data_IF_933420420457
#
_entry.id   IF_933420420457
#
_cell.length_a   1.000
_cell.length_b   1.000
_cell.length_c   1.000
_cell.angle_alpha   90.00
_cell.angle_beta   90.00
_cell.angle_gamma   90.00
#
_symmetry.space_group_name_H-M   'P 1'
#
loop_
_entity.id
_entity.type
_entity.pdbx_description
1 polymer ?
#
# COMPACT_ATOMS: atom_id res chain seq x y z
N UNK A 1 -6.72 -4.73 12.85
CA UNK A 1 -6.83 -4.67 12.13
C UNK A 1 -6.43 -5.14 10.95
N UNK A 2 -7.51 -5.52 9.81
CA UNK A 2 -5.99 -5.51 8.26
C UNK A 2 -7.36 -4.96 7.61
N UNK A 3 -6.13 -4.68 6.64
CA UNK A 3 -6.79 -4.43 5.47
C UNK A 3 -5.85 -4.95 4.29
N UNK A 4 -6.24 -5.36 3.23
CA UNK A 4 -5.27 -6.44 2.32
C UNK A 4 -5.29 -5.85 1.32
N UNK A 5 -4.86 -5.14 0.49
CA UNK A 5 -5.00 -4.70 -1.07
C UNK A 5 -6.13 -4.26 -1.25
N UNK A 6 -6.83 -3.41 -0.53
CA UNK A 6 -8.08 -2.97 -0.34
C UNK A 6 -7.60 -1.10 0.10
N UNK A 7 -6.73 -0.74 0.47
CA UNK A 7 -6.55 0.53 0.28
C UNK A 7 -6.27 1.31 -0.49
N UNK A 8 -6.12 0.90 -2.27
CA UNK A 8 -5.34 1.15 -2.74
C UNK A 8 -6.59 1.55 -3.98
N UNK A 9 -7.52 1.08 -3.57
CA UNK A 9 -8.65 0.82 -4.52
C UNK A 9 -9.98 1.93 -3.68
N UNK A 10 -9.68 2.29 -2.64
CA UNK A 10 -10.47 3.86 -2.39
C UNK A 10 -10.13 4.86 -2.73
N UNK A 11 -10.97 6.07 -2.67
CA UNK A 11 -10.69 7.02 -3.39
C UNK A 11 -10.14 7.49 -2.53
N UNK A 12 -10.29 8.08 -1.52
CA UNK A 12 -9.50 8.65 -0.78
C UNK A 12 -8.59 7.43 0.47
N UNK A 13 -7.94 7.58 0.43
CA UNK A 13 -7.25 5.98 1.47
C UNK A 13 -6.82 7.20 2.68
N UNK A 14 -6.44 8.30 2.78
CA UNK A 14 -6.06 9.01 3.84
C UNK A 14 -7.29 8.95 4.93
N UNK A 15 -8.38 9.06 4.36
CA UNK A 15 -9.83 9.38 5.37
C UNK A 15 -9.95 8.20 5.78
N UNK A 16 -9.77 7.34 5.24
CA UNK A 16 -10.22 5.50 5.67
C UNK A 16 -9.27 5.08 6.65
N UNK A 17 -8.05 5.71 6.63
CA UNK A 17 -7.20 5.26 7.75
C UNK A 17 -7.65 5.80 8.91
N UNK A 18 -7.76 6.89 8.48
CA UNK A 18 -8.46 8.09 9.85
C UNK A 18 -9.85 7.26 10.57
N UNK A 19 -10.71 7.05 10.14
CA UNK A 19 -11.69 6.34 10.53
C UNK A 19 -11.37 5.01 11.27
N UNK A 20 -10.32 4.16 10.37
CA UNK A 20 -9.46 2.86 10.47
C UNK A 20 -8.84 3.24 11.71
N UNK A 21 -8.46 3.93 12.07
CA UNK A 21 -7.62 4.72 13.69
C UNK A 21 -8.65 5.32 14.44
N UNK A 22 -9.88 5.48 14.03
CA UNK A 22 -10.83 6.13 14.91
C UNK A 22 -11.30 4.92 15.77
N UNK A 23 -11.69 3.71 15.19
CA UNK A 23 -12.25 2.49 15.82
C UNK A 23 -11.27 1.54 16.18
N UNK A 24 -10.04 1.58 16.13
CA UNK A 24 -9.31 1.04 16.52
C UNK A 24 -8.88 1.57 18.26
N UNK A 25 -9.01 0.30 19.29
CA UNK A 25 -8.70 0.32 20.74
C UNK A 25 -6.88 1.29 20.58
N UNK A 26 -7.00 1.72 21.90
CA UNK A 26 -5.23 1.99 22.38
C UNK A 26 -4.44 1.07 22.04
N UNK A 27 -3.61 1.92 21.78
CA UNK A 27 -2.86 0.48 21.21
C UNK A 27 -2.93 0.05 20.57
N UNK A 28 -3.85 -0.21 19.33
CA UNK A 28 -3.93 -1.47 19.08
C UNK A 28 -3.42 -1.70 17.15
N UNK A 29 -3.53 -2.55 16.86
CA UNK A 29 -2.89 -2.74 15.44
C UNK A 29 -3.19 -2.53 14.42
N UNK A 30 -2.90 -2.53 13.16
CA UNK A 30 -3.71 -2.27 12.31
C UNK A 30 -2.19 -2.77 11.26
N UNK A 31 -2.27 -3.93 10.42
CA UNK A 31 -1.56 -4.37 9.31
C UNK A 31 -2.35 -4.58 7.73
N UNK A 32 -1.64 -3.50 7.19
CA UNK A 32 -1.50 -3.15 5.74
C UNK A 32 -0.90 -3.81 4.85
N UNK A 33 -1.57 -4.31 3.39
CA UNK A 33 -0.74 -4.62 2.05
C UNK A 33 -1.37 -3.56 1.09
N UNK A 34 -0.38 -2.70 0.57
CA UNK A 34 -0.49 -2.25 -0.34
C UNK A 34 0.42 -2.47 -1.27
N UNK A 35 0.08 -2.48 -3.09
CA UNK A 35 0.79 -3.03 -4.06
C UNK A 35 2.27 -1.85 -4.19
N UNK A 36 3.29 -2.44 -4.56
CA UNK A 36 4.51 -1.95 -4.57
C UNK A 36 4.29 -1.91 -6.13
N UNK A 37 4.50 -0.03 -7.10
CA UNK A 37 4.72 -0.20 -8.22
C UNK A 37 6.20 -0.44 -8.75
N UNK A 38 6.27 -2.00 -9.25
CA UNK A 38 7.79 -2.04 -9.27
C UNK A 38 7.75 -1.86 -10.48
N UNK A 39 8.78 -0.76 -11.34
CA UNK A 39 9.21 -0.30 -12.49
C UNK A 39 9.49 -1.29 -13.29
N UNK A 40 9.92 -2.24 -13.11
CA UNK A 40 10.34 -3.45 -14.34
C UNK A 40 8.84 -4.15 -14.51
N UNK A 41 7.92 -4.25 -13.40
CA UNK A 41 6.33 -4.87 -13.39
C UNK A 41 5.81 -3.79 -13.94
N UNK A 42 5.58 -2.38 -14.10
CA UNK A 42 5.26 -1.09 -15.02
C UNK A 42 5.25 -0.99 -16.62
N UNK A 43 7.05 -2.05 -16.52
CA UNK A 43 7.25 -2.08 -17.63
C UNK A 43 6.72 -3.32 -18.82
N UNK A 44 6.70 -4.43 -17.85
CA UNK A 44 6.39 -5.95 -18.62
C UNK A 44 4.80 -5.53 -18.76
N UNK A 45 3.65 -5.03 -17.56
CA UNK A 45 2.70 -4.90 -18.23
C UNK A 45 1.68 -3.83 -19.62
N UNK A 46 3.48 -2.77 -19.70
CA UNK A 46 3.35 -2.10 -20.62
C UNK A 46 3.57 -2.76 -22.16
N UNK A 47 4.61 -3.72 -21.87
CA UNK A 47 4.90 -4.88 -22.71
C UNK A 47 3.48 -5.48 -23.29
N UNK A 48 2.81 -5.73 -22.28
CA UNK A 48 2.00 -6.84 -22.36
C UNK A 48 0.30 -6.24 -22.91
N UNK A 49 0.55 -5.48 -22.45
CA UNK A 49 -0.81 -4.33 -22.76
C UNK A 49 -0.64 -3.81 -24.27
N UNK A 50 0.30 -3.55 -24.54
CA UNK A 50 1.42 -3.73 -26.29
C UNK A 50 0.65 -4.45 -26.99
N UNK A 51 0.90 -5.86 -26.53
CA UNK A 51 0.92 -6.77 -27.39
C UNK A 51 -0.50 -6.94 -27.82
N UNK A 52 -0.97 -7.21 -26.34
CA UNK A 52 -2.31 -7.91 -26.21
C UNK A 52 -3.49 -7.09 -27.03
N UNK A 53 -3.66 -5.83 -27.03
CA UNK A 53 -4.82 -4.84 -26.95
C UNK A 53 -5.48 -4.62 -26.15
N UNK A 54 -5.33 -4.91 -24.89
CA UNK A 54 -5.79 -4.75 -23.69
C UNK A 54 -5.64 -3.68 -22.94
N UNK A 55 -6.76 -3.49 -22.26
CA UNK A 55 -6.18 -1.79 -21.38
C UNK A 55 -5.98 -2.19 -20.04
N UNK A 56 -4.89 -1.75 -19.63
CA UNK A 56 -4.39 -1.89 -18.28
C UNK A 56 -4.64 -0.79 -17.23
N UNK A 57 -5.72 -1.37 -16.83
CA UNK A 57 -5.85 -0.55 -15.26
C UNK A 57 -5.29 -0.20 -14.24
N UNK A 58 -4.91 0.90 -13.69
CA UNK A 58 -3.46 1.30 -12.59
C UNK A 58 -4.45 0.29 -11.67
N UNK A 59 -3.51 0.32 -10.67
CA UNK A 59 -3.68 -0.85 -8.90
C UNK A 59 -4.31 0.18 -7.82
N UNK A 60 -3.40 1.20 -8.03
CA UNK A 60 -4.13 2.56 -7.41
C UNK A 60 -5.07 3.66 -8.45
N UNK A 61 -6.83 3.67 -7.31
CA UNK A 61 -7.66 3.55 -7.93
C UNK A 61 -8.01 4.80 -7.19
N UNK A 62 -7.56 6.09 -6.41
CA UNK A 62 -7.68 7.09 -5.95
C UNK A 62 -6.37 8.60 -5.84
N UNK A 63 -6.96 9.60 -4.82
CA UNK A 63 -5.82 10.27 -4.96
C UNK A 63 -4.51 10.15 -4.31
N UNK A 64 -3.97 8.68 -3.85
CA UNK A 64 -3.20 8.33 -4.39
C UNK A 64 -2.10 7.08 -5.19
N UNK A 65 -1.54 7.60 -5.44
CA UNK A 65 -0.81 7.16 -6.96
C UNK A 65 0.43 5.82 -6.75
N UNK A 66 0.83 5.94 -5.87
CA UNK A 66 1.77 5.24 -5.04
C UNK A 66 1.86 4.78 -3.73
N UNK A 67 2.61 3.67 -3.49
CA UNK A 67 3.45 3.28 -2.27
C UNK A 67 4.14 4.30 -1.65
N UNK A 68 4.64 5.35 -2.51
CA UNK A 68 5.79 6.30 -1.62
C UNK A 68 4.80 7.40 -1.15
N UNK A 69 3.69 7.87 -2.29
CA UNK A 69 2.53 8.44 -1.29
C UNK A 69 1.67 8.08 -0.24
N UNK A 70 1.52 6.37 -0.19
CA UNK A 70 0.95 6.09 0.86
C UNK A 70 1.38 6.05 2.35
N UNK A 71 2.71 5.70 1.83
CA UNK A 71 3.68 6.02 3.10
C UNK A 71 3.91 7.01 3.60
N UNK A 72 4.03 8.27 3.19
CA UNK A 72 3.56 10.00 3.79
C UNK A 72 2.17 10.31 4.58
N UNK A 73 1.43 9.46 3.53
CA UNK A 73 0.22 9.59 4.90
C UNK A 73 0.04 8.81 5.89
N UNK A 74 0.68 7.47 6.31
CA UNK A 74 0.86 6.59 7.51
C UNK A 74 1.67 7.64 8.07
N UNK A 75 2.95 8.38 7.84
CA UNK A 75 3.97 9.20 8.35
C UNK A 75 2.92 10.91 9.26
N UNK A 76 2.18 11.11 8.51
CA UNK A 76 1.30 11.95 8.88
C UNK A 76 0.22 11.64 10.04
N UNK A 77 -0.35 10.25 9.92
CA UNK A 77 -0.75 9.83 11.29
C UNK A 77 -0.35 9.90 12.26
N UNK A 78 -1.89 9.77 13.32
CA UNK A 78 -0.92 9.33 15.05
C UNK A 78 -0.57 8.00 15.16
N UNK A 79 0.32 7.50 14.35
CA UNK A 79 0.61 6.07 14.37
C UNK A 79 2.14 5.68 14.30
N UNK A 80 2.58 4.81 15.03
CA UNK A 80 3.53 4.42 15.00
C UNK A 80 4.27 3.07 13.95
N UNK A 81 5.11 3.32 12.97
CA UNK A 81 5.44 2.13 12.11
C UNK A 81 5.88 1.16 13.03
N UNK A 82 5.62 -0.13 13.10
CA UNK A 82 6.21 -1.17 13.89
C UNK A 82 7.18 -1.85 12.63
N UNK A 83 6.47 -2.44 11.77
CA UNK A 83 6.73 -3.30 10.77
C UNK A 83 6.73 -2.86 9.62
N UNK A 84 8.02 -2.54 8.24
CA UNK A 84 7.60 -2.07 6.96
C UNK A 84 8.52 -3.49 6.13
N UNK A 85 7.99 -4.24 5.65
CA UNK A 85 8.65 -5.19 4.06
C UNK A 85 7.95 -5.36 2.87
N UNK A 86 9.04 -5.24 2.26
CA UNK A 86 8.33 -5.45 0.66
C UNK A 86 8.38 -7.17 0.50
N UNK A 87 7.76 -7.78 -0.74
CA UNK A 87 7.37 -8.94 -0.76
C UNK A 87 7.75 -9.39 -2.37
N UNK A 88 7.94 -10.53 -2.38
CA UNK A 88 8.59 -11.72 -1.78
C UNK A 88 9.79 -10.68 -0.45
N UNK A 89 9.54 -11.88 0.36
CA UNK A 89 10.48 -11.95 1.89
C UNK A 89 12.30 -12.77 1.33
N UNK A 90 13.21 -12.03 1.00
CA UNK A 90 14.50 -12.53 0.60
C UNK A 90 14.43 -13.55 -0.46
N UNK A 91 15.98 -13.38 -1.19
CA UNK A 91 16.09 -14.17 -2.94
C UNK A 91 15.92 -13.27 -3.46
N UNK A 92 15.15 -12.43 -3.91
CA UNK A 92 14.29 -12.02 -5.02
C UNK A 92 15.07 -10.25 -5.17
N UNK A 93 15.66 -9.61 -6.68
CA UNK A 93 15.74 -8.23 -6.22
C UNK A 93 14.84 -7.69 -5.96
N UNK A 94 14.96 -6.58 -5.38
CA UNK A 94 13.60 -5.57 -4.61
C UNK A 94 13.00 -4.76 -6.02
N UNK A 95 13.37 -4.85 -7.37
CA UNK A 95 13.07 -5.21 -8.42
C UNK A 95 11.62 -5.85 -8.94
N UNK A 96 11.59 -7.01 -8.33
CA UNK A 96 10.81 -7.99 -8.09
C UNK A 96 9.27 -7.93 -7.28
N UNK A 97 9.38 -7.17 -6.30
CA UNK A 97 8.78 -6.84 -5.21
C UNK A 97 7.23 -6.37 -5.71
N UNK A 98 6.08 -7.02 -5.58
CA UNK A 98 4.99 -6.76 -5.91
C UNK A 98 4.27 -6.28 -5.04
N UNK A 99 4.18 -6.40 -3.41
CA UNK A 99 3.89 -6.07 -2.41
C UNK A 99 4.57 -5.30 -1.63
N UNK A 100 4.07 -4.29 -0.67
CA UNK A 100 4.28 -4.05 0.42
C UNK A 100 3.48 -3.97 1.82
N UNK A 101 4.28 -4.69 2.91
CA UNK A 101 3.08 -4.84 4.35
C UNK A 101 3.53 -3.67 5.14
N UNK A 102 2.60 -3.33 6.03
CA UNK A 102 2.78 -2.47 7.03
C UNK A 102 2.52 -2.96 8.04
N UNK A 103 3.27 -3.06 9.45
CA UNK A 103 2.06 -3.20 10.59
C UNK A 103 2.86 -1.59 11.53
N UNK A 104 1.12 -1.10 11.82
CA UNK A 104 1.45 0.22 12.20
C UNK A 104 0.25 0.22 13.98
N UNK A 105 0.80 0.92 14.44
CA UNK A 105 0.29 0.90 15.77
C UNK A 105 -0.42 2.53 15.70
N UNK A 106 -1.58 2.32 16.43
CA UNK A 106 -2.23 3.82 16.69
C UNK A 106 -1.38 4.33 18.13
N UNK A 107 -0.82 5.48 18.59
CA UNK A 107 -0.35 6.14 19.01
C UNK A 107 -1.48 6.65 19.95
N UNK A 108 -1.29 6.95 21.14
CA UNK A 108 -2.18 7.82 21.72
C UNK A 108 -1.86 9.54 21.83
N UNK A 109 -2.80 9.87 21.28
CA UNK A 109 -2.96 11.53 22.09
C UNK A 109 -3.63 11.32 23.69
#
# INVERSE_FOLDING_TARGET
MFALDILEHVENPSVAIDEILRILKKNGLFFISVPTESILLRMIRILIGTIKNIQVNPHWRGLISSEKEFFKVLQQKNTKIIFQRKYPFKFLPRLFSYDIFFLIRKINN
#
